data_IF_860841943111
#
_entry.id   IF_860841943111
#
_cell.length_a   1.000
_cell.length_b   1.000
_cell.length_c   1.000
_cell.angle_alpha   90.00
_cell.angle_beta   90.00
_cell.angle_gamma   90.00
#
_symmetry.space_group_name_H-M   'P 1'
#
loop_
_entity.id
_entity.type
_entity.pdbx_description
1 polymer ?
#
# COMPACT_ATOMS: atom_id res chain seq x y z
N UNK A 1 1.08 -3.30 9.38
CA UNK A 1 2.49 -2.51 9.56
C UNK A 1 1.86 -0.79 8.76
N UNK A 2 1.02 -1.01 7.99
CA UNK A 2 0.78 0.21 6.82
C UNK A 2 -0.25 0.93 7.91
N UNK A 3 -0.62 0.65 8.87
CA UNK A 3 -1.94 1.54 9.50
C UNK A 3 -1.01 2.64 10.53
N UNK A 4 -0.09 1.35 11.02
CA UNK A 4 1.03 2.73 12.44
C UNK A 4 1.44 3.67 10.84
N UNK A 5 2.18 3.17 10.17
CA UNK A 5 3.19 4.26 9.24
C UNK A 5 1.91 5.22 8.86
N UNK A 6 0.94 5.09 8.46
CA UNK A 6 0.12 6.32 7.50
C UNK A 6 -0.36 7.28 8.98
N UNK A 7 -0.64 6.44 10.59
CA UNK A 7 -0.49 7.40 11.51
C UNK A 7 0.14 8.36 11.52
N UNK A 8 1.78 7.56 11.96
CA UNK A 8 3.07 8.40 12.08
C UNK A 8 3.64 9.83 11.05
N UNK A 9 2.72 9.47 9.78
CA UNK A 9 3.14 9.98 8.59
C UNK A 9 1.62 10.97 8.79
N UNK A 10 0.70 11.10 9.10
CA UNK A 10 -0.48 11.94 9.38
C UNK A 10 0.21 12.80 10.30
N UNK A 11 0.91 12.45 11.68
CA UNK A 11 1.21 12.99 12.97
C UNK A 11 2.88 13.76 13.02
N UNK A 12 3.41 13.34 11.68
CA UNK A 12 4.50 14.25 11.07
C UNK A 12 4.03 15.33 10.20
N UNK A 13 3.15 15.40 9.85
CA UNK A 13 2.43 16.35 8.85
C UNK A 13 2.13 18.02 9.77
N UNK A 14 1.31 17.20 11.00
CA UNK A 14 0.49 17.55 12.19
C UNK A 14 2.11 18.27 12.73
N UNK A 15 3.38 17.63 13.14
CA UNK A 15 3.91 18.16 13.54
C UNK A 15 3.97 17.67 15.17
N UNK A 16 3.34 16.65 14.95
CA UNK A 16 3.09 16.18 16.68
C UNK A 16 3.27 14.51 16.68
N UNK A 17 3.68 13.86 18.00
CA UNK A 17 3.34 12.73 18.27
C UNK A 17 2.39 12.35 17.77
N UNK A 18 2.49 10.71 17.05
CA UNK A 18 1.67 10.12 17.25
C UNK A 18 0.80 9.35 18.19
N UNK A 19 -0.35 9.44 18.92
CA UNK A 19 -1.22 9.12 20.29
C UNK A 19 -1.62 10.54 20.17
N UNK A 20 -1.30 11.90 19.61
CA UNK A 20 -1.89 13.10 20.02
C UNK A 20 -3.45 12.79 19.28
N UNK A 21 -3.60 13.88 18.52
CA UNK A 21 -4.64 14.00 17.30
C UNK A 21 -4.77 12.71 16.46
N UNK A 22 -3.38 12.33 15.78
CA UNK A 22 -3.66 11.41 15.37
C UNK A 22 -3.35 9.93 15.92
N UNK A 23 -4.26 9.15 16.23
CA UNK A 23 -3.60 7.54 16.85
C UNK A 23 -3.92 6.32 15.71
N UNK A 24 -3.38 5.17 16.26
CA UNK A 24 -3.96 4.19 15.71
C UNK A 24 -4.05 3.11 16.51
N UNK A 25 -5.15 2.16 15.92
CA UNK A 25 -5.15 0.60 16.53
C UNK A 25 -5.06 -0.49 16.16
N UNK A 26 -4.15 -1.11 16.18
CA UNK A 26 -3.43 -2.54 15.56
C UNK A 26 -3.96 -3.72 16.35
N UNK A 27 -3.78 -5.11 15.88
CA UNK A 27 -3.55 -6.05 16.56
C UNK A 27 -2.80 -6.39 17.51
N UNK A 28 -2.84 -6.15 18.77
CA UNK A 28 -1.82 -5.86 20.59
C UNK A 28 -1.11 -4.63 20.49
N UNK A 29 -1.21 -3.73 19.39
CA UNK A 29 -0.82 -2.62 19.88
C UNK A 29 -2.22 -1.09 19.86
N UNK A 30 -2.04 -0.13 20.19
CA UNK A 30 -2.48 1.02 20.43
C UNK A 30 -1.50 2.24 20.92
N UNK A 31 -2.23 3.01 20.36
CA UNK A 31 -1.27 4.37 21.01
C UNK A 31 -3.03 5.42 20.07
N UNK A 32 -3.26 5.83 21.14
CA UNK A 32 -4.20 6.78 21.31
C UNK A 32 -4.64 7.39 22.56
N UNK A 33 -5.25 8.63 22.56
CA UNK A 33 -5.03 9.21 23.86
C UNK A 33 -6.85 9.84 24.00
N UNK A 34 -6.95 11.00 25.01
CA UNK A 34 -8.22 11.40 24.99
C UNK A 34 -8.22 12.74 24.27
N UNK A 35 -6.99 12.99 23.22
CA UNK A 35 -7.05 14.33 22.61
C UNK A 35 -7.12 13.44 21.21
N UNK A 36 -7.46 12.51 21.09
CA UNK A 36 -7.08 11.67 19.43
C UNK A 36 -8.00 12.15 19.05
N UNK A 37 -8.44 12.63 17.39
CA UNK A 37 -9.56 12.94 16.46
C UNK A 37 -9.44 11.84 15.45
N UNK A 38 -8.45 11.39 15.11
CA UNK A 38 -8.55 10.31 13.98
C UNK A 38 -7.82 9.64 14.69
N UNK A 39 -8.43 8.03 14.49
CA UNK A 39 -7.64 6.87 14.71
C UNK A 39 -7.32 5.85 13.54
N UNK A 40 -6.72 5.54 13.47
CA UNK A 40 -6.03 5.03 11.99
C UNK A 40 -6.18 3.24 12.40
N UNK A 41 -7.12 2.47 11.91
CA UNK A 41 -7.29 1.23 12.34
C UNK A 41 -7.25 0.36 11.34
N UNK A 42 -7.20 -0.86 11.61
CA UNK A 42 -7.43 -2.53 10.19
C UNK A 42 -8.76 -2.62 10.55
N UNK A 43 -9.15 -3.12 9.41
CA UNK A 43 -10.50 -3.25 9.44
C UNK A 43 -11.20 -4.65 10.37
N UNK A 44 -10.08 -5.60 10.78
CA UNK A 44 -10.68 -6.48 11.78
C UNK A 44 -10.47 -5.70 13.14
N UNK A 45 -10.37 -4.35 13.47
CA UNK A 45 -10.43 -4.13 14.89
C UNK A 45 -11.62 -3.16 14.80
N UNK A 46 -12.27 -2.84 13.84
CA UNK A 46 -13.20 -1.77 13.24
C UNK A 46 -14.57 -2.77 14.22
N UNK A 47 -14.41 -4.13 12.91
CA UNK A 47 -15.41 -5.31 12.88
C UNK A 47 -15.64 -5.42 14.11
N UNK A 48 -14.51 -6.02 15.42
CA UNK A 48 -14.31 -6.26 16.87
C UNK A 48 -14.89 -4.56 17.27
N UNK A 49 -14.69 -4.03 17.38
CA UNK A 49 -15.66 -2.51 18.09
C UNK A 49 -17.33 -2.69 17.80
N UNK A 50 -17.43 -2.96 16.42
CA UNK A 50 -18.69 -2.96 16.18
C UNK A 50 -19.53 -4.06 16.56
N UNK A 51 -18.83 -4.61 16.75
CA UNK A 51 -19.68 -6.40 17.59
C UNK A 51 -19.48 -6.15 19.06
N UNK A 52 -18.76 -5.58 19.49
CA UNK A 52 -18.48 -4.97 20.88
C UNK A 52 -19.92 -3.73 21.00
N UNK A 53 -19.34 -2.82 21.02
CA UNK A 53 -20.34 -1.65 20.84
C UNK A 53 -20.92 -1.10 19.24
N UNK A 54 -22.10 -1.42 18.87
CA UNK A 54 -22.68 -0.75 17.41
C UNK A 54 -22.98 0.62 17.25
N UNK A 55 -23.01 1.20 18.75
CA UNK A 55 -22.66 2.63 18.67
C UNK A 55 -21.43 3.46 18.60
N UNK A 56 -20.78 3.23 18.74
CA UNK A 56 -19.16 4.14 18.00
C UNK A 56 -19.51 5.56 19.09
N UNK A 57 -20.11 5.04 20.29
CA UNK A 57 -20.12 6.57 20.38
C UNK A 57 -18.66 7.48 20.33
N UNK A 58 -19.07 8.65 20.17
CA UNK A 58 -18.02 9.40 19.84
C UNK A 58 -17.19 9.60 18.65
N UNK A 59 -17.48 8.51 17.51
CA UNK A 59 -17.47 8.92 15.84
C UNK A 59 -17.96 9.24 15.59
N UNK A 60 -17.69 10.22 14.43
CA UNK A 60 -18.40 11.13 13.46
C UNK A 60 -18.44 10.73 11.94
N UNK A 61 -17.60 10.20 12.27
CA UNK A 61 -17.10 9.28 10.41
C UNK A 61 -16.47 8.26 10.41
N UNK A 62 -16.66 6.93 9.40
CA UNK A 62 -15.86 6.13 9.21
C UNK A 62 -15.58 6.04 7.80
N UNK A 63 -13.90 6.08 7.56
CA UNK A 63 -13.22 6.37 6.49
C UNK A 63 -12.73 4.65 6.04
N UNK A 64 -12.74 4.27 5.16
CA UNK A 64 -13.19 3.01 4.21
C UNK A 64 -11.72 3.29 2.98
N UNK A 65 -10.39 3.04 3.51
CA UNK A 65 -9.13 3.38 2.48
C UNK A 65 -9.00 2.48 1.94
N UNK A 66 -8.73 2.43 0.00
CA UNK A 66 -8.27 1.18 -0.50
C UNK A 66 -9.22 0.09 -1.01
N UNK A 67 -10.41 0.75 -0.47
CA UNK A 67 -11.48 0.05 -1.06
C UNK A 67 -12.22 -0.75 -1.91
N UNK A 68 -11.24 -0.58 -3.18
CA UNK A 68 -11.05 -1.45 -4.54
C UNK A 68 -10.05 -2.61 -4.29
N UNK A 69 -9.25 -3.10 -2.92
CA UNK A 69 -8.51 -4.40 -2.48
C UNK A 69 -9.57 -5.64 -2.28
N UNK A 70 -10.53 -5.23 -1.79
CA UNK A 70 -11.94 -6.10 -1.77
C UNK A 70 -11.55 -7.54 -0.73
N UNK A 71 -11.31 -6.94 0.28
CA UNK A 71 -10.92 -7.66 1.62
C UNK A 71 -11.97 -8.62 2.16
N UNK A 72 -12.39 -9.85 2.30
CA UNK A 72 -13.90 -9.66 3.08
C UNK A 72 -14.38 -9.49 4.14
N UNK A 73 -12.81 -8.56 5.57
CA UNK A 73 -12.72 -8.26 6.28
C UNK A 73 -13.32 -6.47 6.35
N UNK A 74 -12.42 -6.20 4.91
CA UNK A 74 -13.29 -4.77 4.85
C UNK A 74 -14.77 -4.74 4.28
N UNK A 75 -15.03 -5.72 3.41
CA UNK A 75 -17.04 -5.77 3.05
C UNK A 75 -17.44 -5.90 4.52
N UNK A 76 -17.45 -6.93 5.12
CA UNK A 76 -18.12 -7.04 6.28
C UNK A 76 -17.90 -5.60 6.82
N UNK A 77 -16.92 -5.23 7.76
CA UNK A 77 -16.60 -4.15 8.16
C UNK A 77 -17.92 -2.88 8.24
N UNK A 78 -17.63 -2.64 6.42
CA UNK A 78 -18.79 -1.96 5.72
C UNK A 78 -20.59 -1.73 6.18
N UNK A 79 -20.45 -3.92 5.65
CA UNK A 79 -21.66 -3.77 6.17
C UNK A 79 -22.13 -3.82 7.50
N UNK A 80 -21.72 -3.99 8.17
CA UNK A 80 -21.86 -3.77 9.95
C UNK A 80 -21.78 -2.07 10.08
N UNK A 81 -21.27 -1.25 9.96
CA UNK A 81 -20.75 -0.21 9.70
C UNK A 81 -22.06 0.61 9.02
N UNK A 82 -22.75 0.20 8.00
CA UNK A 82 -24.15 0.64 7.53
C UNK A 82 -25.27 0.28 8.16
N UNK A 83 -24.98 -1.06 8.68
CA UNK A 83 -26.31 -1.42 9.40
C UNK A 83 -26.26 -0.71 10.60
N UNK A 84 -25.50 -0.16 12.15
CA UNK A 84 -25.25 0.67 12.73
C UNK A 84 -25.30 1.79 12.33
N UNK A 85 -25.11 2.42 11.02
CA UNK A 85 -25.90 3.65 10.88
C UNK A 85 -27.52 3.72 10.35
N UNK A 86 -28.10 2.82 9.83
CA UNK A 86 -29.20 2.65 9.42
C UNK A 86 -30.10 2.17 10.93
N UNK A 87 -29.94 1.69 11.68
CA UNK A 87 -30.58 1.37 12.92
C UNK A 87 -30.25 1.93 14.20
N UNK A 88 -28.95 2.77 14.52
CA UNK A 88 -28.62 3.33 15.45
C UNK A 88 -28.08 4.40 15.54
N UNK A 89 -27.05 4.76 14.65
CA UNK A 89 -26.50 6.25 14.18
C UNK A 89 -26.85 6.98 12.94
N UNK A 90 -27.88 7.18 12.66
CA UNK A 90 -28.41 8.14 11.73
C UNK A 90 -27.28 9.12 11.42
N UNK A 91 -27.05 9.64 12.18
CA UNK A 91 -25.58 10.94 11.78
C UNK A 91 -24.13 10.71 11.36
N UNK A 92 -23.85 8.84 11.79
CA UNK A 92 -22.87 8.55 11.33
C UNK A 92 -22.58 8.94 9.63
N UNK A 93 -21.24 9.52 9.27
CA UNK A 93 -21.16 9.55 8.17
C UNK A 93 -20.32 8.08 7.77
N UNK A 94 -20.21 7.66 6.62
CA UNK A 94 -19.60 6.66 5.49
C UNK A 94 -18.35 7.02 4.80
N UNK A 95 -17.41 7.32 4.57
CA UNK A 95 -17.11 7.59 3.26
C UNK A 95 -15.97 6.22 2.55
N UNK A 96 -16.03 6.00 1.65
CA UNK A 96 -15.40 5.32 0.64
C UNK A 96 -14.53 6.01 -0.03
N UNK A 97 -12.99 5.28 0.20
CA UNK A 97 -11.85 5.94 -1.20
C UNK A 97 -11.53 4.67 -1.94
N UNK A 98 -10.92 4.93 -3.15
CA UNK A 98 -10.71 3.62 -3.72
C UNK A 98 -10.03 4.75 -5.44
N UNK A 99 -9.29 4.15 -5.74
CA UNK A 99 -8.47 4.04 -7.08
C UNK A 99 -9.13 4.07 -8.10
N UNK A 100 -9.62 2.69 -8.28
CA UNK A 100 -9.77 2.48 -9.24
C UNK A 100 -11.73 1.64 -9.76
N UNK A 101 -12.45 2.16 -9.03
CA UNK A 101 -14.01 1.52 -8.71
C UNK A 101 -14.81 1.84 -10.01
N UNK A 102 -15.47 1.12 -10.52
CA UNK A 102 -16.99 0.67 -10.75
C UNK A 102 -17.92 1.42 -9.55
N UNK A 103 -17.41 2.74 -9.25
CA UNK A 103 -17.97 3.22 -8.02
C UNK A 103 -19.56 3.44 -8.19
N UNK A 104 -20.32 3.10 -9.73
CA UNK A 104 -21.84 2.83 -9.53
C UNK A 104 -22.59 2.26 -8.90
N UNK A 105 -22.04 0.49 -8.72
CA UNK A 105 -22.68 -0.23 -8.18
C UNK A 105 -22.51 -0.07 -6.35
N UNK A 106 -21.08 0.66 -5.94
CA UNK A 106 -21.26 1.23 -4.44
C UNK A 106 -22.37 2.35 -4.01
N UNK A 107 -22.02 2.85 -4.79
CA UNK A 107 -23.15 4.85 -4.88
C UNK A 107 -24.55 3.52 -4.82
N UNK A 108 -24.97 3.10 -5.44
CA UNK A 108 -26.15 2.44 -5.88
C UNK A 108 -26.68 1.93 -4.33
N UNK A 109 -25.60 1.08 -3.96
CA UNK A 109 -26.08 0.15 -2.67
C UNK A 109 -25.95 0.99 -1.23
N UNK A 110 -25.18 1.99 -1.13
CA UNK A 110 -24.96 2.82 -0.20
C UNK A 110 -25.74 4.43 -0.33
N UNK A 111 -26.44 4.31 -1.19
CA UNK A 111 -26.90 5.35 -1.68
C UNK A 111 -26.69 6.92 -1.71
N UNK A 112 -25.52 6.67 -2.10
CA UNK A 112 -24.54 8.10 -1.67
C UNK A 112 -23.64 8.41 -2.77
N UNK A 113 -23.79 9.78 -2.55
CA UNK A 113 -22.82 10.74 -4.19
C UNK A 113 -21.53 10.20 -4.65
N UNK A 114 -20.84 10.38 -5.29
CA UNK A 114 -19.84 10.02 -6.11
C UNK A 114 -19.37 11.57 -6.34
N UNK A 115 -18.12 11.21 -5.73
CA UNK A 115 -17.00 12.49 -5.75
C UNK A 115 -15.68 11.98 -6.12
N UNK A 116 -15.11 12.50 -7.36
CA UNK A 116 -14.63 12.24 -8.70
C UNK A 116 -13.24 13.19 -8.42
N UNK A 117 -12.22 12.95 -8.31
CA UNK A 117 -11.14 13.52 -8.47
C UNK A 117 -10.31 13.58 -9.69
N UNK A 118 -10.21 14.13 -11.09
CA UNK A 118 -9.31 13.86 -11.83
C UNK A 118 -8.17 14.31 -11.27
N UNK A 119 -7.01 13.23 -11.75
CA UNK A 119 -5.86 13.82 -10.73
C UNK A 119 -4.76 13.47 -12.75
N UNK A 120 -3.64 14.20 -12.64
CA UNK A 120 -2.54 13.82 -13.38
C UNK A 120 -2.09 12.84 -13.86
N UNK A 121 -3.07 12.09 -14.76
CA UNK A 121 -1.81 11.09 -15.35
C UNK A 121 -0.76 10.62 -15.89
N UNK A 122 0.52 10.19 -15.76
CA UNK A 122 1.73 10.43 -16.96
C UNK A 122 1.39 9.18 -17.68
N UNK A 123 1.82 9.59 -19.09
CA UNK A 123 1.95 8.69 -20.18
C UNK A 123 2.03 7.03 -19.99
N UNK A 124 1.51 6.18 -19.88
CA UNK A 124 1.74 4.83 -19.86
C UNK A 124 2.46 4.08 -21.11
N UNK A 125 3.49 3.39 -21.57
CA UNK A 125 3.60 2.85 -22.53
C UNK A 125 3.64 1.31 -21.58
N UNK A 126 2.89 0.48 -22.76
CA UNK A 126 2.95 -1.17 -21.89
C UNK A 126 3.78 -1.38 -22.99
N UNK A 127 4.66 -2.93 -22.72
CA UNK A 127 5.38 -3.35 -23.70
C UNK A 127 5.58 -4.72 -23.01
N UNK A 128 5.27 -6.22 -23.94
CA UNK A 128 5.02 -7.11 -23.40
C UNK A 128 5.99 -7.93 -24.25
N UNK A 129 6.46 -8.91 -22.90
CA UNK A 129 7.15 -10.06 -23.63
C UNK A 129 6.78 -11.02 -24.60
N UNK A 130 7.64 -11.39 -25.31
CA UNK A 130 7.08 -12.42 -26.07
C UNK A 130 7.41 -13.85 -25.15
N UNK A 131 8.17 -14.32 -24.73
CA UNK A 131 9.05 -15.04 -24.02
C UNK A 131 7.75 -16.15 -23.23
N UNK A 132 7.51 -17.34 -23.53
CA UNK A 132 6.81 -18.20 -22.44
C UNK A 132 7.12 -18.36 -21.78
N UNK A 133 6.54 -17.78 -20.42
CA UNK A 133 7.29 -18.06 -19.36
C UNK A 133 6.94 -18.97 -18.46
N UNK A 134 6.11 -20.04 -19.04
CA UNK A 134 6.22 -21.29 -18.49
C UNK A 134 7.32 -22.33 -18.74
N UNK A 135 8.24 -21.78 -19.17
CA UNK A 135 9.22 -22.67 -20.04
C UNK A 135 10.80 -22.29 -19.14
N UNK A 136 10.47 -21.04 -18.59
CA UNK A 136 11.67 -20.41 -18.27
C UNK A 136 11.71 -19.90 -17.05
N UNK A 137 12.67 -20.12 -15.86
CA UNK A 137 12.78 -19.06 -14.68
C UNK A 137 12.27 -18.01 -14.82
N UNK A 138 11.14 -17.26 -14.31
CA UNK A 138 10.88 -16.10 -14.21
C UNK A 138 11.86 -14.76 -13.99
N UNK A 139 12.86 -15.39 -12.55
CA UNK A 139 13.20 -14.28 -11.97
C UNK A 139 14.66 -14.16 -13.30
N UNK A 140 15.23 -15.06 -14.14
CA UNK A 140 16.18 -14.63 -15.16
C UNK A 140 15.29 -13.72 -16.26
N UNK A 141 14.64 -13.69 -16.37
CA UNK A 141 13.77 -13.11 -17.49
C UNK A 141 13.59 -11.29 -17.08
N UNK A 142 12.74 -11.59 -15.70
CA UNK A 142 12.50 -10.19 -15.09
C UNK A 142 14.08 -9.71 -14.60
N UNK A 143 15.53 -10.16 -14.58
CA UNK A 143 16.30 -9.94 -14.20
C UNK A 143 17.32 -8.98 -15.65
N UNK A 144 16.91 -10.26 -17.15
CA UNK A 144 17.22 -9.28 -18.18
C UNK A 144 16.40 -8.56 -18.54
N UNK A 145 15.19 -8.39 -18.10
CA UNK A 145 14.61 -7.39 -18.35
C UNK A 145 14.58 -5.61 -17.68
N UNK A 146 15.11 -6.11 -16.76
CA UNK A 146 15.58 -4.75 -15.49
C UNK A 146 16.71 -4.37 -16.17
N UNK A 147 18.05 -5.03 -16.76
CA UNK A 147 18.79 -4.51 -17.37
C UNK A 147 18.98 -3.77 -18.48
N UNK A 148 17.93 -4.59 -19.16
CA UNK A 148 17.55 -3.99 -20.54
C UNK A 148 16.76 -2.58 -20.58
N UNK A 149 16.32 -2.65 -19.09
CA UNK A 149 14.83 -1.42 -18.93
C UNK A 149 16.31 0.06 -18.88
N UNK A 150 16.90 -0.55 -17.93
CA UNK A 150 17.80 0.17 -17.30
C UNK A 150 19.26 0.91 -18.38
N UNK A 151 19.66 -0.07 -19.13
CA UNK A 151 20.39 0.44 -20.60
C UNK A 151 19.47 1.73 -21.16
N UNK A 152 17.58 1.63 -21.28
CA UNK A 152 17.47 2.37 -22.27
C UNK A 152 16.74 3.54 -21.37
N UNK A 153 16.17 3.38 -20.38
CA UNK A 153 15.53 4.45 -19.53
C UNK A 153 16.09 4.90 -18.62
N UNK A 154 16.25 6.20 -18.00
CA UNK A 154 16.40 7.09 -17.29
C UNK A 154 15.27 6.56 -15.74
N UNK A 155 15.29 6.61 -14.78
CA UNK A 155 14.88 6.61 -13.23
C UNK A 155 14.66 5.16 -13.02
N UNK A 156 13.93 5.43 -11.69
CA UNK A 156 14.07 4.10 -10.77
C UNK A 156 13.26 2.71 -11.90
N UNK A 157 13.30 1.90 -11.32
CA UNK A 157 12.70 0.92 -11.93
C UNK A 157 11.79 -0.20 -10.70
N UNK A 158 11.00 -0.60 -10.23
CA UNK A 158 9.96 -0.96 -9.98
C UNK A 158 9.34 -2.08 -9.91
N UNK A 159 10.23 -3.72 -9.67
CA UNK A 159 9.86 -5.20 -10.52
C UNK A 159 9.00 -5.67 -9.26
N UNK A 160 7.96 -6.67 -10.16
CA UNK A 160 7.36 -7.60 -9.06
C UNK A 160 7.50 -9.27 -9.69
N UNK A 161 7.79 -9.92 -8.61
CA UNK A 161 8.23 -11.37 -8.36
C UNK A 161 7.30 -11.93 -7.35
N UNK A 162 6.73 -13.20 -8.08
CA UNK A 162 6.31 -14.08 -7.12
C UNK A 162 6.02 -14.39 -5.71
N UNK A 163 7.25 -14.41 -5.37
CA UNK A 163 7.63 -14.70 -3.74
C UNK A 163 9.02 -14.46 -3.54
N UNK A 164 9.31 -14.31 -2.44
CA UNK A 164 10.63 -13.80 -1.81
C UNK A 164 11.53 -14.83 -2.44
N UNK A 165 11.89 -15.70 -2.98
CA UNK A 165 12.86 -16.45 -3.56
C UNK A 165 13.05 -16.60 -4.60
N UNK A 166 12.23 -15.72 -5.79
CA UNK A 166 12.57 -15.07 -6.75
C UNK A 166 12.86 -13.74 -7.06
N UNK A 167 12.52 -13.09 -5.56
CA UNK A 167 13.60 -11.67 -5.45
C UNK A 167 14.49 -12.01 -5.29
N UNK A 168 15.29 -12.89 -4.54
CA UNK A 168 16.67 -13.17 -4.33
C UNK A 168 17.32 -13.90 -4.88
N UNK A 169 16.77 -14.48 -5.89
CA UNK A 169 17.54 -15.05 -6.92
C UNK A 169 17.56 -13.76 -8.11
N UNK A 170 16.63 -13.38 -8.32
CA UNK A 170 16.71 -11.81 -9.49
C UNK A 170 17.68 -10.98 -8.83
N UNK A 171 17.74 -10.55 -7.65
CA UNK A 171 18.64 -9.73 -6.76
C UNK A 171 20.23 -10.31 -7.54
N UNK A 172 20.18 -11.69 -6.72
CA UNK A 172 21.56 -12.09 -7.40
C UNK A 172 22.32 -12.29 -8.47
N UNK A 173 21.37 -12.15 -9.56
CA UNK A 173 21.36 -12.37 -11.23
C UNK A 173 21.92 -10.87 -11.21
N UNK A 174 21.34 -9.54 -10.82
CA UNK A 174 21.40 -7.79 -10.96
C UNK A 174 22.96 -7.78 -10.28
N UNK A 175 23.40 -7.93 -9.20
CA UNK A 175 24.03 -7.61 -8.49
C UNK A 175 25.40 -8.35 -9.12
N UNK A 176 25.53 -9.42 -9.16
CA UNK A 176 26.82 -9.88 -10.38
C UNK A 176 26.72 -9.58 -11.62
N UNK A 177 25.52 -8.64 -12.13
CA UNK A 177 25.65 -8.22 -13.84
C UNK A 177 26.12 -6.83 -13.06
N UNK A 178 25.40 -6.11 -12.83
CA UNK A 178 26.21 -4.45 -12.13
C UNK A 178 27.23 -4.83 -11.46
N UNK A 179 28.14 -5.88 -10.86
CA UNK A 179 29.39 -6.06 -10.01
C UNK A 179 30.19 -5.83 -11.55
N UNK A 180 29.86 -6.53 -12.66
CA UNK A 180 30.51 -7.01 -13.91
C UNK A 180 30.94 -5.64 -14.48
N UNK A 181 29.70 -4.76 -14.81
CA UNK A 181 29.80 -3.30 -15.30
C UNK A 181 30.18 -2.65 -14.54
N UNK A 182 30.56 -2.72 -13.13
CA UNK A 182 31.35 -1.40 -12.41
C UNK A 182 32.80 -1.33 -12.52
N UNK A 183 33.17 -3.01 -12.30
CA UNK A 183 34.45 -3.35 -12.53
C UNK A 183 35.27 -2.64 -13.95
N UNK A 184 34.60 -2.69 -14.96
CA UNK A 184 34.63 -1.98 -16.68
C UNK A 184 35.23 -0.62 -16.48
N UNK A 185 33.95 0.33 -15.60
CA UNK A 185 34.06 1.62 -15.41
C UNK A 185 35.45 2.26 -14.31
N UNK A 186 35.73 3.60 -15.02
CA UNK A 186 36.11 4.08 -14.29
C UNK A 186 35.88 4.71 -13.23
N UNK A 187 36.58 5.44 -12.37
CA UNK A 187 36.49 5.51 -10.85
C UNK A 187 35.43 6.66 -10.60
N UNK A 188 34.82 7.54 -11.83
CA UNK A 188 34.41 8.29 -11.74
C UNK A 188 33.00 8.39 -12.14
N UNK A 189 32.89 7.10 -12.94
CA UNK A 189 31.45 6.50 -13.30
C UNK A 189 31.14 5.39 -12.33
N UNK A 190 31.79 5.08 -11.50
CA UNK A 190 30.81 4.06 -10.60
C UNK A 190 30.04 4.77 -9.69
N UNK A 191 29.95 5.71 -9.18
CA UNK A 191 28.28 6.41 -8.94
C UNK A 191 27.48 6.53 -9.49
N UNK A 192 27.29 6.08 -10.71
CA UNK A 192 26.40 5.80 -11.47
C UNK A 192 25.64 4.31 -11.56
N UNK A 193 26.04 3.47 -10.77
CA UNK A 193 25.83 2.25 -11.04
C UNK A 193 24.31 1.83 -10.25
N UNK A 194 23.13 1.26 -10.74
CA UNK A 194 22.24 1.13 -9.59
C UNK A 194 22.54 0.32 -8.74
N UNK A 195 21.81 0.92 -7.60
CA UNK A 195 21.27 0.04 -6.45
C UNK A 195 19.78 -0.65 -6.41
N UNK A 196 20.39 -2.14 -5.83
CA UNK A 196 19.57 -3.60 -6.11
C UNK A 196 18.85 -3.28 -4.62
N UNK A 197 17.81 -3.15 -4.57
CA UNK A 197 16.91 -3.24 -3.12
C UNK A 197 15.74 -4.57 -2.88
N UNK A 198 16.27 -5.80 -2.53
CA UNK A 198 14.76 -6.67 -2.41
C UNK A 198 13.99 -6.03 -1.38
N UNK A 199 12.55 -6.31 -1.86
CA UNK A 199 11.67 -5.82 -0.70
C UNK A 199 10.42 -7.14 -0.48
N UNK A 200 10.05 -7.43 0.38
CA UNK A 200 9.09 -8.60 0.85
C UNK A 200 8.54 -8.27 2.28
N UNK A 201 7.65 -8.81 2.11
CA UNK A 201 6.87 -8.74 3.61
C UNK A 201 7.41 -9.07 5.32
N UNK A 202 8.36 -10.18 5.12
CA UNK A 202 8.76 -10.44 6.31
C UNK A 202 10.61 -9.85 6.55
N UNK A 203 10.98 -8.71 5.31
CA UNK A 203 12.25 -7.95 5.25
C UNK A 203 11.80 -6.98 6.75
N UNK A 204 13.09 -7.16 7.41
CA UNK A 204 13.52 -5.96 8.96
C UNK A 204 12.55 -5.10 8.28
N UNK A 205 12.24 -3.90 9.61
CA UNK A 205 11.77 -2.55 8.57
C UNK A 205 13.04 -1.60 8.07
N UNK A 206 13.74 -1.96 9.25
CA UNK A 206 15.04 -0.87 8.91
C UNK A 206 15.33 -1.23 7.05
N UNK A 207 15.63 -2.70 6.74
CA UNK A 207 15.91 -2.84 5.32
C UNK A 207 14.88 -2.29 4.39
N UNK A 208 13.45 -2.56 5.08
CA UNK A 208 12.33 -1.56 4.25
C UNK A 208 12.45 -0.72 3.85
N UNK A 209 13.01 0.23 4.25
CA UNK A 209 13.12 1.89 4.27
C UNK A 209 14.67 2.50 3.71
N UNK A 210 15.29 1.17 2.97
CA UNK A 210 16.19 1.62 1.88
C UNK A 210 15.58 1.23 0.44
N UNK A 211 14.52 0.26 0.68
CA UNK A 211 14.13 0.52 -0.63
C UNK A 211 13.05 1.53 -0.80
#
# INVERSE_FOLDING_TARGET
LAARQIAERMANILGEPVGKTIGYRVRFENKVSSETRIEVLTEGILTRMLIHDATLEGVSAVIFDEFHERSINSDLALALTRQAQEIIRPDLKIIIMSATIDASAICKALQAPLIESEGRMFPVETIYSEIDIARYDIYKEVAATILKAADKHEGDILAFLPGQSEILKCKEILDASLSRAAAALSASDKLSVPQVYPLYGNLPPEKQRLA
#
